data_IF_009888354665
#
_entry.id   IF_009888354665
#
_cell.length_a   1.000
_cell.length_b   1.000
_cell.length_c   1.000
_cell.angle_alpha   90.00
_cell.angle_beta   90.00
_cell.angle_gamma   90.00
#
_symmetry.space_group_name_H-M   'P 1'
#
loop_
_entity.id
_entity.type
_entity.pdbx_description
1 polymer ?
#
# COMPACT_ATOMS: atom_id res chain seq x y z
N UNK A 1 16.24 4.39 10.48
CA UNK A 1 15.88 3.71 9.39
C UNK A 1 16.97 4.11 7.96
N UNK A 2 17.23 2.64 7.30
CA UNK A 2 17.92 2.54 6.16
C UNK A 2 17.41 3.57 5.16
N UNK A 3 17.65 4.03 3.59
CA UNK A 3 17.30 3.67 2.90
C UNK A 3 16.25 3.66 2.32
N UNK A 4 16.68 1.70 2.07
CA UNK A 4 16.10 0.72 1.65
C UNK A 4 14.70 0.41 3.00
N UNK A 5 15.06 0.77 3.84
CA UNK A 5 14.07 0.37 4.68
C UNK A 5 12.86 1.48 4.92
N UNK A 6 12.99 2.55 4.36
CA UNK A 6 12.38 3.68 3.96
C UNK A 6 11.23 3.48 2.63
N UNK A 7 12.47 2.80 1.41
CA UNK A 7 11.60 2.82 0.55
C UNK A 7 10.59 1.49 0.16
N UNK A 8 10.76 0.52 1.46
CA UNK A 8 9.78 -1.10 1.31
C UNK A 8 9.06 -0.26 2.21
N UNK A 9 9.21 0.70 2.83
CA UNK A 9 7.66 0.56 3.78
C UNK A 9 6.91 2.27 2.84
N UNK A 10 7.30 3.05 2.11
CA UNK A 10 6.47 3.77 0.98
C UNK A 10 5.95 2.84 0.03
N UNK A 11 6.58 1.93 -0.41
CA UNK A 11 5.75 0.91 -1.19
C UNK A 11 4.84 -0.11 -0.93
N UNK A 12 4.93 -0.59 0.76
CA UNK A 12 3.89 -1.03 1.39
C UNK A 12 2.54 -0.30 1.49
N UNK A 13 3.35 1.33 1.88
CA UNK A 13 2.23 2.12 1.78
C UNK A 13 0.98 2.00 0.80
N UNK A 14 1.57 2.67 -0.19
CA UNK A 14 1.54 2.34 -1.74
C UNK A 14 0.33 1.06 -1.99
N UNK A 15 1.18 -0.11 -1.44
CA UNK A 15 0.67 -1.55 -1.86
C UNK A 15 -0.96 -1.53 -1.02
N UNK A 16 -0.82 -1.12 0.25
CA UNK A 16 -2.22 -1.08 1.20
C UNK A 16 -2.97 -0.25 0.49
N UNK A 17 -2.55 1.14 0.12
CA UNK A 17 -4.15 1.93 -0.23
C UNK A 17 -4.30 1.81 -1.92
N UNK A 18 -3.53 0.69 -2.22
CA UNK A 18 -4.48 0.49 -3.79
C UNK A 18 -5.63 0.07 -3.87
N UNK A 19 -6.36 0.26 -4.50
CA UNK A 19 -8.07 -0.14 -4.68
C UNK A 19 -8.07 -1.08 -4.90
N UNK A 20 -9.50 -1.92 -4.09
CA UNK A 20 -9.12 -3.76 -3.60
C UNK A 20 -9.57 -4.18 -4.65
N UNK A 21 -10.87 -3.07 -5.37
CA UNK A 21 -11.61 -3.64 -6.83
C UNK A 21 -10.90 -3.66 -8.07
N UNK A 22 -9.46 -3.05 -7.80
CA UNK A 22 -8.91 -2.68 -9.03
C UNK A 22 -7.69 -4.36 -9.67
N UNK A 23 -7.97 -5.37 -9.78
CA UNK A 23 -7.75 -6.24 -10.13
C UNK A 23 -6.22 -6.30 -11.29
N UNK A 24 -6.12 -5.42 -11.88
CA UNK A 24 -5.29 -5.03 -12.58
C UNK A 24 -3.84 -5.03 -12.03
N UNK A 25 -3.90 -4.65 -10.63
CA UNK A 25 -2.54 -4.75 -9.96
C UNK A 25 -2.77 -5.32 -8.50
N UNK A 26 -1.82 -6.36 -8.82
CA UNK A 26 -1.88 -6.79 -7.11
C UNK A 26 -0.66 -7.16 -6.67
N UNK A 27 -0.41 -7.17 -5.37
CA UNK A 27 0.67 -6.74 -5.03
C UNK A 27 1.19 -8.21 -3.41
N UNK A 28 2.62 -8.45 -3.51
CA UNK A 28 2.90 -9.52 -2.93
C UNK A 28 4.60 -8.96 -1.99
N UNK A 29 4.74 -9.81 -1.56
CA UNK A 29 5.83 -10.61 -1.13
C UNK A 29 5.98 -11.70 -1.03
N UNK A 30 7.23 -12.25 -1.53
CA UNK A 30 7.85 -13.35 -1.80
C UNK A 30 9.16 -13.90 -0.30
N UNK A 31 8.93 -14.68 -0.11
CA UNK A 31 9.31 -15.29 1.75
C UNK A 31 10.92 -15.83 1.75
N UNK A 32 11.10 -16.25 0.54
CA UNK A 32 12.38 -17.29 -0.19
C UNK A 32 13.08 -15.99 -1.00
N UNK A 33 13.03 -15.07 -1.50
CA UNK A 33 13.94 -14.06 -1.88
C UNK A 33 13.49 -12.96 -1.88
N UNK A 34 12.96 -12.66 -0.46
CA UNK A 34 12.55 -11.86 0.21
C UNK A 34 12.36 -10.28 -0.19
N UNK A 35 11.78 -10.59 -1.22
CA UNK A 35 11.78 -9.42 -2.45
C UNK A 35 10.03 -8.79 -2.07
N UNK A 36 9.61 -7.55 -2.53
CA UNK A 36 8.51 -6.98 -2.63
C UNK A 36 8.35 -6.94 -4.40
N UNK A 37 6.92 -7.43 -5.24
CA UNK A 37 6.98 -7.77 -6.33
C UNK A 37 5.23 -6.95 -6.67
N UNK A 38 5.25 -6.69 -7.88
CA UNK A 38 3.61 -6.61 -8.32
C UNK A 38 3.29 -7.33 -9.52
N UNK A 39 2.61 -7.97 -9.03
CA UNK A 39 1.70 -8.53 -10.74
C UNK A 39 0.79 -7.91 -11.28
N UNK A 40 1.08 -7.14 -12.55
CA UNK A 40 0.17 -6.32 -13.77
C UNK A 40 -0.11 -6.84 -14.37
N UNK A 41 -1.72 -6.80 -14.73
CA UNK A 41 -1.93 -6.95 -16.06
C UNK A 41 -1.89 -6.19 -16.77
N UNK A 42 -1.67 -6.74 -18.04
CA UNK A 42 -0.81 -5.81 -19.66
C UNK A 42 -2.12 -6.03 -20.62
N UNK A 43 -3.09 -5.50 -20.71
CA UNK A 43 -4.38 -5.63 -21.86
C UNK A 43 -4.86 -6.37 -22.47
N UNK A 44 -6.27 -6.28 -22.89
CA UNK A 44 -7.16 -6.47 -23.59
C UNK A 44 -7.21 -7.25 -24.92
N UNK A 45 -6.62 -8.44 -25.11
CA UNK A 45 -6.64 -9.48 -26.15
C UNK A 45 -5.96 -10.83 -26.40
N UNK A 46 -6.02 -10.87 -24.73
CA UNK A 46 -5.30 -12.32 -23.80
C UNK A 46 -4.57 -11.69 -22.99
N UNK A 47 -4.58 -12.43 -21.47
CA UNK A 47 -4.70 -12.17 -20.19
C UNK A 47 -3.61 -12.13 -20.36
N UNK A 48 -2.53 -11.24 -20.43
CA UNK A 48 -0.80 -11.65 -19.70
C UNK A 48 -0.88 -11.27 -18.61
N UNK A 49 0.20 -11.77 -17.59
CA UNK A 49 0.75 -10.51 -16.47
C UNK A 49 2.12 -10.44 -17.00
N UNK A 50 2.54 -9.55 -15.78
CA UNK A 50 4.05 -9.00 -15.66
C UNK A 50 4.30 -9.00 -14.60
N UNK A 51 5.47 -9.26 -13.81
CA UNK A 51 5.88 -9.62 -13.02
C UNK A 51 7.11 -7.79 -13.04
N UNK A 52 6.54 -7.19 -11.67
CA UNK A 52 7.45 -6.22 -11.54
C UNK A 52 8.12 -5.80 -10.26
N UNK A 53 9.12 -5.92 -9.67
CA UNK A 53 9.95 -5.17 -8.78
C UNK A 53 9.14 -3.97 -7.88
N UNK A 54 9.82 -3.87 -6.86
CA UNK A 54 9.20 -2.43 -5.99
C UNK A 54 9.57 -1.90 -6.75
N UNK A 55 10.67 -1.23 -7.57
CA UNK A 55 10.63 0.18 -8.60
C UNK A 55 9.80 0.06 -9.71
N UNK A 56 8.99 -0.60 -9.58
CA UNK A 56 7.86 -0.51 -11.21
C UNK A 56 8.77 -1.35 -12.32
N UNK A 57 10.34 -1.83 -12.25
CA UNK A 57 10.64 -2.35 -13.24
C UNK A 57 10.13 -4.10 -13.71
N UNK A 58 10.09 -4.13 -14.96
CA UNK A 58 9.99 -5.73 -15.08
C UNK A 58 11.22 -6.97 -14.39
N UNK A 59 10.96 -8.21 -13.84
CA UNK A 59 11.84 -8.77 -13.33
C UNK A 59 12.49 -9.58 -14.67
N UNK A 60 13.72 -10.25 -14.05
CA UNK A 60 14.47 -10.98 -15.39
C UNK A 60 13.61 -12.42 -15.68
N UNK A 61 13.67 -13.04 -16.46
CA UNK A 61 12.44 -13.77 -17.03
C UNK A 61 12.82 -14.96 -16.14
N UNK A 62 13.67 -15.73 -16.08
CA UNK A 62 13.64 -16.80 -15.07
C UNK A 62 13.23 -16.55 -13.77
N UNK A 63 12.95 -15.42 -13.31
CA UNK A 63 12.62 -15.25 -12.05
C UNK A 63 11.37 -14.75 -11.76
N UNK A 64 10.79 -13.77 -12.62
CA UNK A 64 9.50 -13.83 -13.46
C UNK A 64 8.85 -15.06 -13.67
N UNK A 65 9.12 -16.35 -14.16
CA UNK A 65 8.69 -17.37 -14.71
C UNK A 65 8.75 -18.06 -12.90
N UNK A 66 9.20 -18.63 -12.49
CA UNK A 66 9.39 -18.66 -11.05
C UNK A 66 8.17 -18.25 -10.40
N UNK A 67 7.91 -17.18 -9.70
CA UNK A 67 6.94 -16.45 -9.44
C UNK A 67 5.54 -16.75 -10.11
N UNK A 68 5.76 -16.70 -11.19
CA UNK A 68 4.57 -16.82 -11.79
C UNK A 68 4.27 -18.28 -11.55
N UNK A 69 4.95 -19.20 -11.70
CA UNK A 69 4.38 -20.51 -11.22
C UNK A 69 4.11 -20.67 -9.79
N UNK A 70 4.41 -20.40 -8.94
CA UNK A 70 4.41 -20.04 -7.22
C UNK A 70 2.84 -19.11 -7.39
N UNK A 71 2.98 -18.35 -7.73
CA UNK A 71 1.69 -17.73 -7.79
C UNK A 71 0.00 -18.75 -8.24
N UNK A 72 0.59 -19.50 -9.22
CA UNK A 72 -0.45 -19.96 -9.14
C UNK A 72 -1.04 -21.13 -8.70
N UNK A 73 -0.25 -21.26 -7.18
CA UNK A 73 -0.33 -22.14 -6.14
C UNK A 73 -0.46 -21.41 -5.06
N UNK A 74 -0.88 -20.02 -4.91
CA UNK A 74 -0.60 -19.26 -3.85
C UNK A 74 -1.47 -19.55 -2.39
N UNK A 75 -2.65 -20.44 -2.74
CA UNK A 75 -3.30 -21.48 -1.59
C UNK A 75 -2.60 -22.31 -0.75
N UNK A 76 -1.80 -23.08 -1.76
CA UNK A 76 -1.22 -23.66 -1.03
C UNK A 76 0.27 -23.03 -0.04
N UNK A 77 0.73 -23.67 1.06
CA UNK A 77 1.49 -23.09 1.95
C UNK A 77 3.28 -23.18 0.84
N UNK A 78 3.00 -24.10 0.58
CA UNK A 78 4.22 -24.28 -0.88
C UNK A 78 4.39 -23.07 -1.44
N UNK A 79 3.65 -21.97 -1.69
CA UNK A 79 3.96 -21.27 -2.60
C UNK A 79 4.75 -19.94 -1.86
N UNK A 80 4.90 -20.10 -0.15
CA UNK A 80 5.67 -18.94 -0.24
C UNK A 80 5.90 -17.53 -0.20
N UNK A 81 4.33 -17.20 -1.03
CA UNK A 81 4.08 -15.71 -1.20
C UNK A 81 2.99 -15.49 -0.71
N UNK A 82 2.92 -13.71 -0.39
CA UNK A 82 1.62 -13.87 0.88
C UNK A 82 1.40 -11.98 -0.16
N UNK A 83 0.34 -12.37 -0.41
CA UNK A 83 -0.32 -11.13 -0.86
C UNK A 83 -0.64 -10.14 -0.14
N UNK A 84 -0.25 -8.62 -0.36
CA UNK A 84 -0.68 -7.94 0.45
C UNK A 84 -1.48 -7.14 0.40
N UNK A 85 -2.61 -7.46 1.83
CA UNK A 85 -3.30 -6.65 2.36
C UNK A 85 -3.97 -5.46 1.99
N UNK A 86 -5.78 -4.88 1.53
CA UNK A 86 -5.80 -3.81 1.15
C UNK A 86 -6.86 -3.09 1.96
N UNK A 87 -6.62 -1.89 2.30
CA UNK A 87 -7.27 -1.26 2.87
C UNK A 87 -8.74 -1.28 1.76
N UNK A 88 -9.70 -0.91 2.71
CA UNK A 88 -11.23 -0.51 2.15
C UNK A 88 -11.51 0.82 2.36
N UNK A 89 -12.42 1.50 1.66
CA UNK A 89 -12.52 3.25 2.07
C UNK A 89 -12.92 3.17 4.05
N UNK A 90 -13.27 2.65 4.19
CA UNK A 90 -13.32 2.94 5.82
C UNK A 90 -12.30 3.04 6.63
N UNK A 91 -11.75 1.73 6.05
CA UNK A 91 -10.56 1.65 6.89
C UNK A 91 -8.95 2.96 7.00
N UNK A 92 -9.48 3.53 5.50
CA UNK A 92 -8.60 4.71 4.98
C UNK A 92 -9.33 5.89 5.60
N UNK A 93 -10.71 5.80 5.83
CA UNK A 93 -11.19 6.80 6.36
C UNK A 93 -10.83 7.05 7.88
N UNK A 94 -11.01 5.89 8.55
CA UNK A 94 -10.46 5.65 9.90
C UNK A 94 -9.28 6.09 10.44
N UNK A 95 -8.10 5.86 9.56
CA UNK A 95 -6.85 5.93 10.07
C UNK A 95 -6.55 7.39 9.87
N UNK A 96 -7.01 8.26 8.86
CA UNK A 96 -7.11 9.61 8.43
C UNK A 96 -7.89 10.73 9.19
N UNK A 97 -9.16 9.56 9.88
CA UNK A 97 -9.05 10.72 10.59
C UNK A 97 -9.05 10.64 12.34
N UNK A 98 -8.42 9.55 12.46
CA UNK A 98 -7.40 9.24 13.84
C UNK A 98 -6.34 10.23 13.92
N UNK A 99 -5.82 10.01 12.41
CA UNK A 99 -4.53 11.75 12.45
C UNK A 99 -4.73 12.64 12.32
N UNK A 100 -5.91 13.17 12.29
CA UNK A 100 -6.99 14.55 12.08
C UNK A 100 -7.40 14.91 14.36
N UNK A 101 -7.71 14.02 14.39
CA UNK A 101 -7.75 14.06 15.94
C UNK A 101 -6.86 14.89 16.50
N UNK A 102 -5.43 14.39 16.48
CA UNK A 102 -4.27 15.36 17.18
C UNK A 102 -4.40 16.87 16.60
N UNK A 103 -4.77 17.67 15.74
CA UNK A 103 -4.94 19.14 15.15
C UNK A 103 -6.30 19.34 15.33
N UNK A 104 -7.17 18.81 16.15
CA UNK A 104 -8.52 19.36 16.60
C UNK A 104 -8.54 20.98 16.75
N UNK A 105 -8.53 21.98 16.34
CA UNK A 105 -8.67 23.85 16.64
C UNK A 105 -8.46 24.16 15.42
N UNK A 106 -7.50 23.42 14.66
CA UNK A 106 -6.98 24.16 13.17
C UNK A 106 -8.01 24.52 12.66
N UNK A 107 -7.96 25.68 11.98
CA UNK A 107 -8.76 26.26 11.11
C UNK A 107 -9.59 25.96 9.81
N UNK A 108 -8.91 24.70 9.40
CA UNK A 108 -9.23 24.25 8.32
C UNK A 108 -9.95 22.74 8.85
N UNK A 109 -9.91 22.21 9.89
CA UNK A 109 -10.23 20.90 9.91
C UNK A 109 -11.55 20.38 9.73
N UNK A 110 -12.59 21.17 9.71
CA UNK A 110 -13.65 20.71 8.95
C UNK A 110 -14.08 20.46 7.40
N UNK A 111 -12.91 21.18 6.84
CA UNK A 111 -13.01 20.98 5.59
C UNK A 111 -12.38 19.70 5.10
N UNK A 112 -10.93 19.58 6.21
CA UNK A 112 -10.38 18.63 5.85
C UNK A 112 -10.77 17.31 6.35
N UNK A 113 -11.69 17.25 7.39
CA UNK A 113 -12.63 16.35 7.60
C UNK A 113 -13.74 15.42 6.56
N UNK A 114 -14.45 17.07 5.81
CA UNK A 114 -15.23 16.70 4.73
C UNK A 114 -14.97 16.39 3.84
N UNK A 115 -13.87 16.33 3.20
CA UNK A 115 -12.84 15.43 2.26
C UNK A 115 -12.43 14.14 2.51
N UNK A 116 -12.18 13.73 3.70
CA UNK A 116 -11.90 12.51 4.46
C UNK A 116 -13.21 11.43 4.28
N UNK A 117 -14.17 12.38 5.28
CA UNK A 117 -15.20 11.79 4.56
C UNK A 117 -16.01 11.03 3.03
N UNK A 118 -15.72 12.17 2.44
CA UNK A 118 -16.11 11.97 1.30
C UNK A 118 -15.06 10.98 0.37
N UNK A 119 -13.97 10.55 0.94
CA UNK A 119 -13.20 9.83 0.16
C UNK A 119 -13.76 9.00 -0.59
N UNK A 120 -13.27 8.82 -2.49
CA UNK A 120 -13.45 7.33 -2.60
C UNK A 120 -12.25 6.70 -2.50
N UNK A 121 -12.90 5.07 -3.07
CA UNK A 121 -11.75 4.45 -3.13
C UNK A 121 -10.57 4.38 -4.30
N UNK A 122 -9.87 5.37 -4.04
CA UNK A 122 -8.61 5.18 -4.90
C UNK A 122 -6.99 5.14 -4.64
N UNK A 123 -5.94 5.07 -5.15
CA UNK A 123 -4.61 4.59 -4.72
C UNK A 123 -4.02 5.15 -3.81
N UNK A 124 -4.43 5.88 -3.30
CA UNK A 124 -4.10 7.11 -1.72
C UNK A 124 -5.07 7.70 -1.06
N UNK A 125 -4.31 8.29 0.52
CA UNK A 125 -5.45 8.65 1.18
C UNK A 125 -5.86 10.29 0.73
N UNK A 126 -6.83 10.96 0.98
CA UNK A 126 -7.28 12.14 0.64
C UNK A 126 -6.26 13.22 1.17
N UNK A 127 -5.86 13.02 2.36
CA UNK A 127 -4.63 13.68 3.24
C UNK A 127 -3.32 13.95 2.49
N UNK A 128 -2.68 12.91 1.43
CA UNK A 128 -1.86 13.00 0.35
C UNK A 128 -2.43 14.42 -0.59
N UNK A 129 -3.81 14.64 -0.83
CA UNK A 129 -3.68 15.90 -1.87
C UNK A 129 -4.06 16.60 -1.14
N UNK A 130 -5.34 17.10 -0.17
CA UNK A 130 -5.25 18.15 0.74
C UNK A 130 -4.35 18.37 1.41
N UNK A 131 -3.30 18.00 1.69
CA UNK A 131 -2.57 18.61 2.34
C UNK A 131 -1.42 19.50 2.01
N UNK A 132 -1.37 18.86 0.46
CA UNK A 132 -0.07 19.55 -0.95
C UNK A 132 -0.94 20.39 -1.23
N UNK A 133 -2.34 20.42 -1.12
CA UNK A 133 -3.26 21.44 -2.63
C UNK A 133 -3.33 22.89 -1.12
N UNK A 134 -3.18 23.08 0.25
CA UNK A 134 -3.74 24.02 1.09
C UNK A 134 -2.63 24.49 1.53
N UNK A 135 -2.13 25.56 1.53
CA UNK A 135 -0.59 25.94 1.95
C UNK A 135 -0.82 26.31 3.39
N UNK A 136 -2.44 26.64 4.24
CA UNK A 136 -2.46 26.31 5.87
C UNK A 136 -2.14 25.37 6.24
N UNK A 137 -2.61 23.86 5.54
CA UNK A 137 -2.74 22.54 6.03
C UNK A 137 -1.09 21.79 5.82
N UNK A 138 -0.27 22.13 4.39
CA UNK A 138 0.75 21.95 4.08
C UNK A 138 1.73 21.64 5.48
N UNK A 139 1.61 22.42 6.52
CA UNK A 139 2.51 22.46 7.82
C UNK A 139 2.68 20.30 8.43
N UNK A 140 0.91 20.26 8.01
CA UNK A 140 0.63 19.01 8.48
C UNK A 140 1.37 17.78 7.61
N UNK A 141 2.25 18.01 6.69
CA UNK A 141 2.25 16.84 5.57
C UNK A 141 3.54 16.39 6.20
N UNK A 142 4.47 16.42 6.58
CA UNK A 142 5.80 15.72 7.62
C UNK A 142 4.95 14.88 8.49
N UNK A 143 4.23 15.06 9.81
CA UNK A 143 3.61 14.44 10.39
C UNK A 143 2.55 13.15 9.77
N UNK A 144 1.93 13.33 8.33
CA UNK A 144 1.39 12.45 7.53
C UNK A 144 1.83 11.46 7.33
N UNK A 145 2.84 11.81 6.96
CA UNK A 145 3.99 10.87 6.39
C UNK A 145 4.49 9.94 7.55
N UNK A 146 5.04 10.74 8.61
CA UNK A 146 5.21 9.43 9.63
C UNK A 146 4.37 8.82 10.63
N UNK A 147 3.24 9.45 10.38
CA UNK A 147 2.48 8.53 10.90
C UNK A 147 1.70 7.10 10.06
N UNK A 148 1.97 8.06 8.46
CA UNK A 148 1.61 6.52 7.60
C UNK A 148 2.42 5.28 7.68
N UNK A 149 3.82 5.38 8.09
CA UNK A 149 4.90 5.21 8.47
C UNK A 149 4.92 3.89 9.49
N UNK A 150 4.38 4.66 9.93
CA UNK A 150 4.30 4.02 11.82
C UNK A 150 2.98 3.03 11.24
N UNK A 151 1.77 3.47 10.94
CA UNK A 151 0.60 2.73 10.85
C UNK A 151 0.81 1.47 9.98
N UNK A 152 1.62 1.53 8.73
CA UNK A 152 2.05 0.48 7.97
C UNK A 152 2.41 -0.55 8.49
N UNK A 153 4.22 -0.03 9.27
CA UNK A 153 5.12 -0.96 10.26
C UNK A 153 3.85 -1.75 11.32
N UNK A 154 2.94 -1.09 12.16
CA UNK A 154 2.13 -1.87 13.07
C UNK A 154 1.13 -2.96 12.27
N UNK A 155 0.54 -2.42 10.89
CA UNK A 155 -0.19 -3.15 10.09
C UNK A 155 0.71 -4.36 9.80
N UNK A 156 2.15 -4.78 9.16
CA UNK A 156 3.09 -5.48 9.02
C UNK A 156 3.17 -6.26 10.21
N UNK A 157 3.42 -5.89 11.51
CA UNK A 157 3.99 -6.58 12.54
C UNK A 157 2.21 -7.25 13.07
N UNK A 158 1.14 -6.78 12.91
CA UNK A 158 -0.41 -7.66 13.10
C UNK A 158 -0.62 -8.63 11.94
N UNK A 159 0.58 -8.55 10.90
CA UNK A 159 -0.24 -9.41 9.53
C UNK A 159 0.88 -10.57 10.15
N UNK A 160 2.46 -10.27 10.23
CA UNK A 160 3.53 -10.84 10.28
C UNK A 160 3.07 -12.10 11.26
N UNK A 161 2.63 -11.51 12.71
CA UNK A 161 2.42 -12.75 13.56
C UNK A 161 0.96 -13.36 13.63
N UNK A 162 0.29 -12.66 12.74
CA UNK A 162 -0.97 -13.73 12.60
C UNK A 162 -0.79 -14.94 11.39
N UNK A 163 0.22 -14.30 10.51
CA UNK A 163 1.03 -15.26 9.05
C UNK A 163 1.89 -15.95 9.38
N UNK A 164 2.51 -15.52 10.32
CA UNK A 164 3.54 -16.73 10.75
C UNK A 164 5.37 -16.06 10.26
N UNK A 165 4.88 -14.82 9.11
CA UNK A 165 6.10 -13.79 8.87
C UNK A 165 6.81 -13.44 9.94
N UNK A 166 8.27 -14.17 10.62
CA UNK A 166 8.71 -13.81 11.78
C UNK A 166 10.35 -12.58 11.31
#
# INVERSE_FOLDING_TARGET
MTTQQRHNLLWLASAITHPSHYTRRQHYYDEVHRLFFTRVKIDYNGARFEIRDSYDKPLVEDAASDLLVRLELINDASSEIVEIPKLNVEDKIAIQTLFLKHFEGVYYYNEIQEAINNQQDDHRFVLDTVLIENDNAAPMAPYWDDYKLRTVTQYINIFGNTVGIK
#
